data_IF_364999654031
#
_entry.id   IF_364999654031
#
_cell.length_a   1.000
_cell.length_b   1.000
_cell.length_c   1.000
_cell.angle_alpha   90.00
_cell.angle_beta   90.00
_cell.angle_gamma   90.00
#
_symmetry.space_group_name_H-M   'P 1'
#
loop_
_entity.id
_entity.type
_entity.pdbx_description
1 polymer ?
#
# COMPACT_ATOMS: atom_id res chain seq x y z
N UNK A 1 -19.65 2.59 6.88
CA UNK A 1 -20.33 3.21 7.68
C UNK A 1 -19.33 2.41 9.09
N UNK A 2 -20.07 1.07 9.16
CA UNK A 2 -19.65 0.11 10.55
C UNK A 2 -18.61 0.00 10.94
N UNK A 3 -17.66 -0.10 9.61
CA UNK A 3 -16.11 -0.09 9.94
C UNK A 3 -15.25 0.89 10.85
N UNK A 4 -16.31 2.20 9.87
CA UNK A 4 -15.36 3.17 10.59
C UNK A 4 -16.01 3.88 12.35
N UNK A 5 -17.31 2.88 12.29
CA UNK A 5 -17.82 3.36 13.69
C UNK A 5 -17.03 2.37 14.52
N UNK A 6 -16.25 0.96 13.97
CA UNK A 6 -15.70 0.09 14.71
C UNK A 6 -14.64 1.27 15.09
N UNK A 7 -13.66 1.82 14.14
CA UNK A 7 -12.44 2.26 14.62
C UNK A 7 -12.35 2.95 15.36
N UNK A 8 -13.91 4.20 15.26
CA UNK A 8 -13.85 5.34 16.06
C UNK A 8 -13.90 4.77 17.79
N UNK A 9 -15.18 3.54 18.05
CA UNK A 9 -14.98 2.99 19.32
C UNK A 9 -14.05 2.59 19.78
N UNK A 10 -12.79 1.76 18.64
CA UNK A 10 -11.41 1.50 19.29
C UNK A 10 -10.63 2.92 19.62
N UNK A 11 -10.57 3.66 19.25
CA UNK A 11 -10.16 5.22 19.42
C UNK A 11 -10.59 6.13 21.06
N UNK A 12 -12.29 5.86 21.10
CA UNK A 12 -12.58 6.09 21.96
C UNK A 12 -11.94 5.30 23.06
N UNK A 13 -12.36 4.05 23.25
CA UNK A 13 -11.41 3.25 24.26
C UNK A 13 -10.23 3.42 24.56
N UNK A 14 -9.19 3.95 23.78
CA UNK A 14 -7.90 4.30 23.80
C UNK A 14 -8.23 5.31 24.27
N UNK A 15 -8.94 6.43 24.20
CA UNK A 15 -9.03 7.79 24.59
C UNK A 15 -9.38 7.91 26.59
N UNK A 16 -10.06 6.45 26.99
CA UNK A 16 -10.49 6.14 28.21
C UNK A 16 -9.21 5.62 28.94
N UNK A 17 -7.68 5.44 28.44
CA UNK A 17 -6.82 4.79 29.41
C UNK A 17 -7.26 3.37 29.17
N UNK A 18 -7.69 2.65 28.38
CA UNK A 18 -7.45 1.12 27.94
C UNK A 18 -6.07 0.53 28.02
N UNK A 19 -5.71 -0.66 27.86
CA UNK A 19 -4.54 -0.95 27.26
C UNK A 19 -4.12 -0.90 25.87
N UNK A 20 -3.27 -0.16 25.71
CA UNK A 20 -3.23 0.50 24.49
C UNK A 20 -3.17 -0.59 23.23
N UNK A 21 -2.53 -1.82 22.99
CA UNK A 21 -2.64 -3.03 21.93
C UNK A 21 -4.19 -3.40 21.61
N UNK A 22 -4.84 -3.21 22.96
CA UNK A 22 -6.46 -3.74 22.70
C UNK A 22 -7.25 -3.03 21.71
N UNK A 23 -7.20 -1.99 22.40
CA UNK A 23 -7.55 -0.41 21.87
C UNK A 23 -6.96 -0.26 20.16
N UNK A 24 -5.67 -0.79 19.71
CA UNK A 24 -5.08 -0.27 18.61
C UNK A 24 -5.64 -1.98 17.66
N UNK A 25 -5.75 -3.14 18.27
CA UNK A 25 -6.81 -4.59 17.33
C UNK A 25 -8.39 -4.23 17.26
N UNK A 26 -8.69 -3.36 17.99
CA UNK A 26 -10.06 -2.62 17.63
C UNK A 26 -9.83 -2.14 16.24
N UNK A 27 -8.96 -0.73 16.11
CA UNK A 27 -9.19 0.07 15.62
C UNK A 27 -8.36 -1.12 14.34
N UNK A 28 -7.54 -1.91 14.10
CA UNK A 28 -7.13 -2.37 13.27
C UNK A 28 -7.93 -3.31 12.18
N UNK A 29 -9.02 -3.49 13.49
CA UNK A 29 -10.17 -4.66 12.98
C UNK A 29 -11.00 -4.50 11.95
N UNK A 30 -11.52 -2.47 12.62
CA UNK A 30 -12.17 -1.86 11.59
C UNK A 30 -11.60 -1.40 10.32
N UNK A 31 -9.88 -1.42 10.29
CA UNK A 31 -9.24 -1.33 8.94
C UNK A 31 -9.35 -2.49 7.96
N UNK A 32 -9.35 -3.65 9.21
CA UNK A 32 -9.11 -4.52 8.04
C UNK A 32 -10.38 -5.11 7.34
N UNK A 33 -11.77 -4.95 7.76
CA UNK A 33 -12.70 -4.93 7.37
C UNK A 33 -13.17 -3.88 6.71
N UNK A 34 -12.40 -2.84 5.92
CA UNK A 34 -12.73 -1.56 5.92
C UNK A 34 -12.31 -1.90 4.16
N UNK A 35 -11.38 -2.79 4.14
CA UNK A 35 -10.31 -2.69 2.83
C UNK A 35 -11.53 -3.19 1.62
N UNK A 36 -12.19 -4.56 1.94
CA UNK A 36 -13.26 -5.50 0.94
C UNK A 36 -14.01 -4.69 0.80
N UNK A 37 -14.66 -3.19 1.72
CA UNK A 37 -15.83 -2.74 1.18
C UNK A 37 -15.40 -1.64 0.40
N UNK A 38 -14.22 -0.99 0.76
CA UNK A 38 -13.59 -0.06 0.01
C UNK A 38 -13.44 -0.28 -1.63
N UNK A 39 -12.17 -1.00 -1.62
CA UNK A 39 -12.31 -1.32 -3.13
C UNK A 39 -13.21 -2.79 -4.13
N UNK A 40 -14.04 -3.26 -2.85
CA UNK A 40 -14.93 -4.13 -3.53
C UNK A 40 -15.95 -2.98 -4.26
N UNK A 41 -16.93 -1.94 -3.42
CA UNK A 41 -17.47 -1.54 -4.36
C UNK A 41 -17.10 -0.82 -6.03
N UNK A 42 -15.75 -0.41 -6.32
CA UNK A 42 -15.75 0.00 -7.46
C UNK A 42 -16.35 -0.81 -8.53
N UNK A 43 -15.74 -2.42 -7.94
CA UNK A 43 -16.58 -3.54 -9.59
C UNK A 43 -17.69 -3.57 -9.53
N UNK A 44 -18.47 -2.35 -8.56
CA UNK A 44 -19.83 -2.77 -8.54
C UNK A 44 -20.51 -1.66 -9.03
N UNK A 45 -19.28 -0.35 -8.57
CA UNK A 45 -20.05 0.72 -9.42
C UNK A 45 -19.77 1.27 -10.78
N UNK A 46 -18.44 0.98 -10.94
CA UNK A 46 -17.90 1.20 -12.36
C UNK A 46 -17.50 0.13 -13.17
N UNK A 47 -17.77 0.42 -15.01
CA UNK A 47 -17.49 -0.68 -15.50
C UNK A 47 -15.82 -0.90 -15.57
N UNK A 48 -15.41 -2.13 -16.30
CA UNK A 48 -14.01 -2.83 -16.64
C UNK A 48 -13.39 -1.52 -17.07
N UNK A 49 -13.37 -0.51 -17.85
CA UNK A 49 -12.66 0.35 -18.51
C UNK A 49 -12.05 1.50 -17.54
N UNK A 50 -13.27 1.55 -16.78
CA UNK A 50 -12.91 2.19 -15.53
C UNK A 50 -11.89 2.00 -14.17
N UNK A 51 -12.17 1.06 -14.09
CA UNK A 51 -10.87 0.22 -12.94
C UNK A 51 -9.02 1.34 -12.80
N UNK A 52 -8.86 0.82 -13.98
CA UNK A 52 -7.29 1.19 -13.82
C UNK A 52 -7.52 2.87 -13.19
N UNK A 53 -8.13 3.48 -13.64
CA UNK A 53 -8.65 5.17 -13.79
C UNK A 53 -8.95 5.82 -11.96
N UNK A 54 -10.14 4.67 -11.51
CA UNK A 54 -10.39 4.86 -10.41
C UNK A 54 -9.43 4.16 -9.02
N UNK A 55 -8.76 3.34 -9.70
CA UNK A 55 -7.41 2.70 -8.59
C UNK A 55 -6.45 3.68 -8.68
N UNK A 56 -5.99 4.45 -10.07
CA UNK A 56 -4.79 5.13 -10.06
C UNK A 56 -5.41 6.54 -8.90
N UNK A 57 -7.12 6.98 -9.02
CA UNK A 57 -6.94 8.06 -8.02
C UNK A 57 -7.35 7.84 -6.74
N UNK A 58 -7.56 6.22 -6.14
CA UNK A 58 -7.59 5.74 -4.82
C UNK A 58 -6.25 6.16 -4.67
N UNK A 59 -4.73 5.13 -5.19
CA UNK A 59 -3.84 5.26 -4.79
C UNK A 59 -2.99 6.63 -4.38
N UNK A 60 -3.51 7.66 -5.42
CA UNK A 60 -2.80 8.82 -5.13
C UNK A 60 -3.90 9.77 -3.77
N UNK A 61 -5.06 9.74 -3.71
CA UNK A 61 -5.33 10.31 -2.82
C UNK A 61 -4.69 9.15 -1.50
N UNK A 62 -4.74 8.12 -1.63
CA UNK A 62 -3.95 7.31 -0.32
C UNK A 62 -2.99 7.88 -0.21
N UNK A 63 -1.69 8.00 -1.12
CA UNK A 63 -0.18 8.38 -0.54
C UNK A 63 -0.72 10.21 -0.12
N UNK A 64 -1.06 11.02 -1.26
CA UNK A 64 -1.59 12.30 -0.64
C UNK A 64 -2.30 12.17 1.63
N UNK A 65 -3.06 11.12 1.39
CA UNK A 65 -3.79 11.01 2.85
C UNK A 65 -2.35 10.58 3.96
N UNK A 66 -1.32 9.70 3.49
CA UNK A 66 -0.18 9.29 4.34
C UNK A 66 0.67 11.03 4.10
N UNK A 67 1.28 11.31 3.70
CA UNK A 67 1.99 12.66 4.08
C UNK A 67 1.30 13.51 4.58
N UNK A 68 0.15 13.67 4.41
CA UNK A 68 -0.91 14.52 5.78
C UNK A 68 -0.80 14.03 7.00
N UNK A 69 -1.18 12.93 6.38
CA UNK A 69 -1.18 12.15 8.19
C UNK A 69 -0.39 11.94 9.12
N UNK A 70 0.72 11.73 8.44
CA UNK A 70 2.04 11.91 9.13
C UNK A 70 2.23 13.30 9.47
N UNK A 71 2.09 14.65 8.26
CA UNK A 71 2.87 15.88 8.92
C UNK A 71 1.62 16.35 10.31
N UNK A 72 0.65 15.93 10.20
CA UNK A 72 -0.41 16.27 11.09
C UNK A 72 -0.35 15.53 12.14
N UNK A 73 0.15 14.26 12.17
CA UNK A 73 0.45 13.14 12.88
C UNK A 73 1.58 13.91 14.29
N UNK A 74 2.65 14.36 13.52
CA UNK A 74 3.76 14.84 13.94
C UNK A 74 3.40 16.67 14.57
N UNK A 75 2.66 16.93 14.01
CA UNK A 75 1.82 18.59 14.37
C UNK A 75 1.20 18.48 15.90
N UNK A 76 0.37 17.36 15.70
CA UNK A 76 -0.77 17.09 17.18
C UNK A 76 0.02 16.50 18.47
N UNK A 77 1.01 15.97 18.22
CA UNK A 77 2.12 15.50 19.17
C UNK A 77 3.01 16.57 19.68
N UNK A 78 3.42 17.79 19.31
CA UNK A 78 3.93 18.60 19.42
C UNK A 78 4.15 19.05 20.40
N UNK A 79 5.27 19.53 21.42
CA UNK A 79 5.15 20.44 22.42
C UNK A 79 4.30 21.64 22.43
N UNK A 80 4.16 22.19 21.41
CA UNK A 80 3.24 23.06 21.11
C UNK A 80 1.96 22.95 21.31
N UNK A 81 1.37 21.48 20.98
CA UNK A 81 -0.28 21.11 21.50
C UNK A 81 0.05 20.98 22.17
N UNK A 82 0.99 20.32 23.46
CA UNK A 82 0.70 20.00 24.51
C UNK A 82 0.80 20.77 25.77
N UNK A 83 1.57 22.06 25.63
CA UNK A 83 1.32 23.64 26.52
C UNK A 83 -0.17 24.05 26.11
N UNK A 84 -0.40 23.86 24.38
CA UNK A 84 -2.10 24.87 24.48
C UNK A 84 -3.24 23.25 25.51
N UNK A 85 -2.99 22.61 25.66
CA UNK A 85 -4.07 21.49 25.92
C UNK A 85 -4.01 21.62 27.03
N UNK A 86 -2.82 21.65 28.17
CA UNK A 86 -2.37 21.89 29.31
C UNK A 86 -3.27 23.39 30.39
N UNK A 87 -2.76 24.51 29.06
CA UNK A 87 -3.39 25.79 29.32
C UNK A 87 -4.48 26.20 29.51
N UNK A 88 -5.51 24.95 28.61
CA UNK A 88 -6.85 25.40 28.01
C UNK A 88 -7.94 24.44 28.53
N UNK A 89 -7.40 23.37 29.10
CA UNK A 89 -8.52 22.34 30.04
C UNK A 89 -9.52 22.33 29.41
N UNK A 90 -9.01 21.28 27.72
CA UNK A 90 -10.50 21.07 26.67
C UNK A 90 -10.76 20.01 26.93
N UNK A 91 -12.03 19.57 27.52
CA UNK A 91 -12.71 18.61 27.63
C UNK A 91 -12.20 17.43 28.05
N UNK A 92 -11.70 17.25 28.91
CA UNK A 92 -10.77 15.90 29.42
C UNK A 92 -9.99 15.21 28.91
N UNK A 93 -9.08 15.97 27.79
CA UNK A 93 -8.11 15.66 27.21
C UNK A 93 -6.81 16.57 28.22
N UNK A 94 -5.44 15.95 28.37
CA UNK A 94 -4.55 16.27 29.50
C UNK A 94 -3.11 16.62 28.72
N UNK A 95 -3.45 16.10 27.48
CA UNK A 95 -1.94 15.72 26.69
C UNK A 95 -2.17 16.11 25.08
N UNK A 96 -1.27 15.64 24.73
CA UNK A 96 -0.90 16.37 22.83
C UNK A 96 -1.01 15.00 22.36
N UNK A 97 -1.40 13.71 22.78
CA UNK A 97 -1.73 12.17 22.33
C UNK A 97 -2.89 12.15 22.67
N UNK A 98 -3.81 12.57 23.97
CA UNK A 98 -5.13 12.44 23.60
C UNK A 98 -5.91 13.46 22.79
N UNK A 99 -5.29 14.58 22.63
CA UNK A 99 -5.82 15.54 21.99
C UNK A 99 -5.64 14.60 20.38
N UNK A 100 -4.67 14.10 19.88
CA UNK A 100 -4.14 13.61 18.74
C UNK A 100 -5.60 12.34 18.96
N UNK A 101 -6.04 11.58 19.52
CA UNK A 101 -6.65 10.33 19.51
C UNK A 101 -8.12 11.26 19.07
N UNK A 102 -8.27 12.90 20.10
CA UNK A 102 -10.05 12.70 19.98
C UNK A 102 -10.15 13.66 18.51
N UNK A 103 -8.86 14.08 17.87
CA UNK A 103 -8.94 14.74 16.33
C UNK A 103 -9.12 12.95 15.61
N UNK A 104 -8.97 11.46 15.96
CA UNK A 104 -8.91 10.72 14.67
C UNK A 104 -10.31 10.27 15.44
N UNK A 105 -11.15 10.34 16.56
CA UNK A 105 -11.61 10.31 16.75
C UNK A 105 -12.93 10.95 16.00
N UNK A 106 -12.99 12.63 16.03
CA UNK A 106 -13.66 13.54 14.82
C UNK A 106 -13.17 12.92 13.47
N UNK A 107 -12.38 12.70 12.64
CA UNK A 107 -12.01 12.22 11.31
C UNK A 107 -12.40 10.87 10.46
N UNK A 108 -12.44 9.77 12.23
CA UNK A 108 -13.52 8.47 11.78
C UNK A 108 -14.99 8.65 11.45
N UNK A 109 -15.64 9.27 12.91
CA UNK A 109 -16.76 9.89 12.80
C UNK A 109 -17.24 10.58 11.66
N UNK A 110 -16.48 11.36 11.01
CA UNK A 110 -16.60 12.25 9.82
C UNK A 110 -17.02 11.41 8.86
N UNK A 111 -15.55 10.54 8.30
CA UNK A 111 -15.31 9.32 7.44
C UNK A 111 -16.81 8.71 7.26
N UNK A 112 -17.20 8.18 8.57
CA UNK A 112 -18.13 7.53 8.81
C UNK A 112 -19.78 7.81 8.09
N UNK A 113 -19.67 8.96 8.68
CA UNK A 113 -21.06 10.15 8.05
C UNK A 113 -21.14 9.70 6.59
N UNK A 114 -19.47 10.54 5.87
CA UNK A 114 -19.64 10.45 4.15
C UNK A 114 -20.01 9.29 3.90
N UNK A 115 -19.64 8.00 4.35
CA UNK A 115 -19.87 6.95 3.84
C UNK A 115 -21.43 6.74 3.71
N UNK A 116 -22.06 7.62 4.14
CA UNK A 116 -23.64 7.06 4.03
C UNK A 116 -24.33 8.09 2.78
N UNK A 117 -23.42 8.77 2.21
CA UNK A 117 -23.87 9.02 0.68
C UNK A 117 -22.98 8.53 -0.20
N UNK A 118 -22.85 7.26 0.20
CA UNK A 118 -22.35 6.37 -1.29
C UNK A 118 -23.81 5.35 -1.72
N UNK A 119 -24.01 5.69 -2.89
CA UNK A 119 -25.32 5.42 -3.53
C UNK A 119 -25.44 4.21 -3.39
N UNK A 120 -26.54 3.01 -3.33
CA UNK A 120 -26.81 1.86 -3.46
C UNK A 120 -26.63 1.44 -4.94
N UNK A 121 -25.50 0.30 -4.61
CA UNK A 121 -24.88 -0.33 -5.92
C UNK A 121 -26.01 -1.05 -6.86
N UNK A 122 -26.92 -1.66 -5.81
CA UNK A 122 -27.57 -2.48 -6.47
C UNK A 122 -27.46 -4.20 -6.34
N UNK A 123 -26.80 -4.24 -6.21
CA UNK A 123 -25.77 -5.37 -6.00
C UNK A 123 -26.27 -6.01 -4.77
N UNK A 124 -27.09 -7.52 -4.95
CA UNK A 124 -27.68 -8.44 -3.76
C UNK A 124 -26.63 -9.58 -3.61
N UNK A 125 -26.69 -9.99 -2.58
CA UNK A 125 -25.86 -11.46 -1.86
C UNK A 125 -26.67 -11.94 -1.32
N UNK A 126 -26.77 -13.03 -1.23
CA UNK A 126 -27.64 -14.26 0.00
C UNK A 126 -26.97 -14.23 1.06
N UNK A 127 -28.13 -14.52 1.40
CA UNK A 127 -27.47 -14.17 3.40
C UNK A 127 -26.70 -15.16 4.01
N UNK A 128 -25.55 -14.90 4.33
CA UNK A 128 -24.68 -16.32 4.58
C UNK A 128 -24.75 -16.49 6.36
N UNK A 129 -24.92 -17.72 6.56
CA UNK A 129 -24.51 -18.10 7.61
C UNK A 129 -23.40 -18.33 8.13
N UNK A 130 -23.15 -17.47 9.98
CA UNK A 130 -21.92 -17.78 9.84
C UNK A 130 -21.86 -18.94 10.47
N UNK A 131 -20.77 -20.02 10.04
CA UNK A 131 -20.17 -21.53 10.28
C UNK A 131 -18.90 -21.18 10.12
N UNK A 132 -18.17 -20.97 10.96
CA UNK A 132 -16.65 -20.23 11.10
C UNK A 132 -15.65 -21.71 10.07
N UNK A 133 -15.58 -22.76 10.25
CA UNK A 133 -15.05 -23.92 9.75
C UNK A 133 -15.67 -23.80 8.41
N UNK A 134 -16.80 -23.27 7.80
CA UNK A 134 -17.13 -23.62 6.58
C UNK A 134 -17.05 -22.42 5.67
N UNK A 135 -16.64 -21.08 6.21
CA UNK A 135 -16.47 -20.14 6.05
C UNK A 135 -14.95 -20.46 5.63
N UNK A 136 -13.85 -20.65 6.80
CA UNK A 136 -12.58 -20.83 6.32
C UNK A 136 -12.24 -21.90 5.18
N UNK A 137 -13.28 -22.95 4.86
CA UNK A 137 -12.73 -23.70 3.94
C UNK A 137 -13.34 -23.12 2.69
N UNK A 138 -14.35 -22.24 2.30
CA UNK A 138 -14.65 -21.56 1.77
C UNK A 138 -13.87 -20.45 1.12
N UNK A 139 -12.82 -19.72 2.33
CA UNK A 139 -12.09 -18.69 2.14
C UNK A 139 -10.97 -19.83 1.06
N UNK A 140 -10.34 -20.74 1.76
CA UNK A 140 -9.72 -21.39 0.85
C UNK A 140 -9.88 -21.69 -0.44
N UNK A 141 -11.00 -22.04 -0.61
CA UNK A 141 -11.31 -22.11 -2.10
C UNK A 141 -11.53 -21.10 -3.01
N UNK A 142 -11.65 -19.63 -2.46
CA UNK A 142 -11.63 -18.53 -2.96
C UNK A 142 -10.21 -17.86 -3.20
N UNK A 143 -9.23 -18.54 -2.46
CA UNK A 143 -7.72 -18.33 -2.29
C UNK A 143 -7.31 -19.43 -3.98
N UNK A 144 -7.97 -20.56 -3.67
CA UNK A 144 -7.38 -21.47 -4.77
C UNK A 144 -7.98 -21.22 -6.46
N UNK A 145 -8.96 -20.55 -6.20
CA UNK A 145 -9.94 -20.38 -7.44
C UNK A 145 -8.76 -18.97 -8.14
N UNK A 146 -8.43 -18.03 -7.54
CA UNK A 146 -8.01 -16.75 -7.63
C UNK A 146 -6.29 -17.16 -8.31
N UNK A 147 -5.55 -18.35 -7.71
CA UNK A 147 -4.35 -18.91 -7.71
C UNK A 147 -4.40 -20.01 -8.83
N UNK A 148 -5.13 -20.32 -9.84
CA UNK A 148 -5.69 -20.99 -10.71
C UNK A 148 -6.27 -20.26 -11.84
N UNK A 149 -6.54 -19.46 -11.49
CA UNK A 149 -7.44 -18.32 -13.19
C UNK A 149 -6.31 -17.88 -13.57
N UNK A 150 -5.85 -17.98 -14.73
CA UNK A 150 -4.77 -17.21 -16.03
C UNK A 150 -3.90 -15.96 -15.52
N UNK A 151 -5.01 -15.08 -15.34
CA UNK A 151 -4.88 -13.75 -15.15
C UNK A 151 -4.94 -13.09 -13.47
N UNK A 152 -5.60 -13.59 -12.85
CA UNK A 152 -5.74 -14.04 -11.43
C UNK A 152 -4.51 -14.58 -10.85
N UNK A 153 -4.00 -14.92 -11.04
CA UNK A 153 -2.39 -15.95 -10.35
C UNK A 153 -1.20 -14.90 -10.88
N UNK A 154 -1.46 -14.43 -11.91
CA UNK A 154 -0.57 -13.29 -12.71
C UNK A 154 -0.88 -12.24 -11.54
N UNK A 155 -1.86 -11.39 -11.56
CA UNK A 155 -1.67 -10.03 -10.35
C UNK A 155 -2.09 -10.12 -9.42
N UNK A 156 -2.44 -11.39 -8.90
CA UNK A 156 -2.30 -11.77 -7.69
C UNK A 156 -0.79 -11.95 -7.12
N UNK A 157 -0.06 -12.63 -7.68
CA UNK A 157 0.90 -12.95 -7.60
C UNK A 157 2.36 -11.24 -7.41
N UNK A 158 1.94 -10.36 -8.66
CA UNK A 158 1.83 -8.87 -8.10
C UNK A 158 1.65 -8.41 -7.50
N UNK A 159 0.60 -7.96 -6.69
CA UNK A 159 0.45 -6.95 -6.02
C UNK A 159 0.29 -8.06 -4.46
N UNK A 160 0.92 -8.98 -4.08
CA UNK A 160 1.66 -9.94 -2.99
C UNK A 160 2.78 -9.61 -2.98
N UNK A 161 3.39 -9.60 -4.09
CA UNK A 161 4.47 -9.21 -4.00
C UNK A 161 5.47 -7.68 -3.41
N UNK A 162 4.68 -7.28 -4.28
CA UNK A 162 4.53 -5.55 -3.90
C UNK A 162 4.15 -5.23 -3.14
N UNK A 163 3.27 -5.43 -2.06
CA UNK A 163 3.06 -4.97 -0.83
C UNK A 163 4.19 -5.67 0.38
N UNK A 164 4.65 -7.15 -0.13
CA UNK A 164 5.39 -7.45 0.86
C UNK A 164 6.98 -6.47 0.70
N UNK A 165 7.35 -6.51 -0.46
CA UNK A 165 8.35 -5.75 -1.18
C UNK A 165 8.71 -4.31 -0.55
N UNK A 166 7.37 -3.65 -0.60
CA UNK A 166 7.27 -1.95 -0.27
C UNK A 166 7.08 -2.01 1.29
N UNK A 167 6.75 -2.77 1.58
CA UNK A 167 6.60 -2.84 3.36
C UNK A 167 8.24 -2.85 3.97
N UNK A 168 8.95 -4.25 3.41
CA UNK A 168 10.44 -4.32 3.56
C UNK A 168 11.78 -2.82 2.97
N UNK A 169 10.70 -2.45 1.92
CA UNK A 169 12.07 -1.30 1.19
C UNK A 169 11.59 -0.14 2.07
N UNK A 170 10.46 -0.11 2.77
CA UNK A 170 10.78 1.27 3.45
C UNK A 170 11.83 1.52 5.14
N UNK A 171 11.99 -0.03 5.48
CA UNK A 171 13.45 -0.04 6.33
C UNK A 171 14.54 -0.32 5.50
N UNK A 172 14.82 -0.77 4.38
CA UNK A 172 15.76 -0.71 3.37
C UNK A 172 16.18 0.66 3.29
N UNK A 173 15.35 1.95 2.42
CA UNK A 173 15.56 3.32 2.28
C UNK A 173 16.13 4.19 3.68
N UNK A 174 15.45 3.80 4.86
CA UNK A 174 16.05 4.32 6.31
C UNK A 174 17.45 4.06 6.52
N UNK A 175 18.06 2.62 6.30
CA UNK A 175 19.05 2.01 6.67
C UNK A 175 20.02 2.51 6.01
N UNK A 176 19.61 2.67 4.50
CA UNK A 176 20.64 3.04 3.35
C UNK A 176 21.25 4.58 3.30
N UNK A 177 19.71 5.73 3.51
CA UNK A 177 20.59 6.66 3.87
C UNK A 177 21.31 6.98 4.88
N UNK A 178 20.97 6.14 6.05
CA UNK A 178 22.12 6.06 7.50
C UNK A 178 23.14 5.92 6.79
N UNK A 179 23.15 4.67 6.55
CA UNK A 179 24.85 4.34 6.17
C UNK A 179 25.18 4.44 4.58
N UNK A 180 24.98 5.22 3.68
CA UNK A 180 25.48 5.42 2.37
C UNK A 180 25.05 6.94 2.51
N UNK A 181 24.22 7.90 3.12
CA UNK A 181 24.14 8.95 2.66
C UNK A 181 24.58 10.01 4.14
N UNK A 182 24.56 9.33 5.24
CA UNK A 182 25.14 9.98 6.25
C UNK A 182 24.23 10.77 7.12
N UNK A 183 22.73 10.38 6.46
CA UNK A 183 21.02 11.13 7.11
C UNK A 183 21.11 10.63 8.36
N UNK A 184 20.62 11.54 9.58
CA UNK A 184 19.88 10.73 10.45
C UNK A 184 18.76 10.16 10.87
N UNK A 185 18.15 10.20 11.18
CA UNK A 185 16.89 8.73 10.74
C UNK A 185 15.71 9.68 11.14
N UNK A 186 15.70 11.19 11.32
CA UNK A 186 14.86 11.96 10.77
C UNK A 186 14.20 12.63 9.25
N UNK A 187 16.08 13.09 8.92
CA UNK A 187 15.73 13.52 7.21
C UNK A 187 16.05 12.35 6.19
N UNK A 188 15.96 10.49 6.58
CA UNK A 188 16.09 9.67 6.06
C UNK A 188 14.71 9.42 6.14
N UNK A 189 13.74 9.66 7.12
CA UNK A 189 12.35 9.83 7.20
C UNK A 189 11.29 10.45 6.02
N UNK A 190 12.43 11.51 5.66
CA UNK A 190 11.55 12.31 4.21
C UNK A 190 11.69 12.06 3.04
N UNK A 191 12.88 11.30 2.98
CA UNK A 191 12.94 10.52 1.80
C UNK A 191 11.96 9.64 1.40
N UNK A 192 11.35 8.45 2.84
CA UNK A 192 10.00 8.19 1.73
C UNK A 192 9.28 8.66 2.02
N UNK A 193 9.18 9.85 2.43
CA UNK A 193 7.91 11.13 1.39
C UNK A 193 8.37 11.17 0.29
N UNK A 194 9.40 11.19 -0.74
CA UNK A 194 9.98 11.23 -1.99
C UNK A 194 9.53 10.08 -2.63
N UNK A 195 9.92 9.14 -1.86
CA UNK A 195 9.39 7.71 -3.10
C UNK A 195 7.72 7.87 -2.86
N UNK A 196 6.98 8.12 -1.79
CA UNK A 196 5.61 8.63 -2.11
C UNK A 196 5.22 9.23 -2.76
N UNK A 197 5.60 10.40 -3.36
CA UNK A 197 5.48 11.42 -4.40
C UNK A 197 5.92 10.47 -5.68
N UNK A 198 7.05 9.94 -5.96
CA UNK A 198 7.18 8.87 -6.75
C UNK A 198 6.07 8.06 -7.33
N UNK A 199 5.43 7.56 -6.32
CA UNK A 199 4.22 6.23 -6.30
C UNK A 199 3.26 7.29 -6.93
N UNK A 200 2.52 8.72 -6.09
CA UNK A 200 1.76 8.98 -6.80
C UNK A 200 1.56 9.83 -8.03
N UNK A 201 2.98 10.28 -8.38
CA UNK A 201 3.17 10.64 -9.82
C UNK A 201 3.27 9.24 -10.75
N UNK A 202 3.40 8.12 -10.36
CA UNK A 202 3.23 6.60 -11.39
C UNK A 202 1.69 6.58 -11.35
N UNK A 203 0.82 6.52 -10.23
CA UNK A 203 -0.13 5.98 -10.48
C UNK A 203 -1.24 7.26 -11.10
N UNK A 204 -0.74 8.11 -11.67
CA UNK A 204 -1.81 9.08 -11.82
C UNK A 204 -1.34 8.99 -13.34
N UNK A 205 0.13 8.63 -13.71
CA UNK A 205 0.48 8.14 -15.11
C UNK A 205 -0.17 6.87 -15.40
N UNK A 206 -0.07 6.05 -14.75
CA UNK A 206 -0.54 5.08 -15.02
C UNK A 206 -2.55 4.88 -15.31
N UNK A 207 -3.02 5.91 -14.34
CA UNK A 207 -4.35 5.95 -14.75
C UNK A 207 -4.95 6.85 -15.68
N UNK A 208 -3.68 7.80 -16.46
CA UNK A 208 -3.61 8.75 -17.86
C UNK A 208 -3.39 7.46 -19.09
N UNK A 209 -2.66 6.67 -19.30
CA UNK A 209 -1.95 5.60 -20.55
C UNK A 209 -2.56 4.52 -20.04
N UNK A 210 -2.41 4.18 -18.96
CA UNK A 210 -2.92 2.29 -18.81
C UNK A 210 -4.26 1.95 -18.82
N UNK A 211 -5.02 1.67 -20.10
CA UNK A 211 -6.26 0.44 -20.14
C UNK A 211 -6.41 -1.06 -19.36
N UNK A 212 -7.50 -0.90 -18.96
CA UNK A 212 -7.39 -2.49 -18.22
C UNK A 212 -6.46 -3.72 -19.58
N UNK A 213 -6.94 -4.20 -20.31
CA UNK A 213 -7.01 -4.47 -21.25
C UNK A 213 -5.20 -4.79 -21.91
N UNK A 214 -4.63 -3.93 -21.41
CA UNK A 214 -2.99 -3.67 -20.98
C UNK A 214 -2.62 -3.49 -20.03
N UNK A 215 -2.91 -4.51 -19.00
CA UNK A 215 -2.59 -4.28 -17.61
C UNK A 215 -1.35 -5.03 -18.04
N UNK A 216 -1.04 -6.32 -18.28
CA UNK A 216 -0.11 -6.90 -18.38
C UNK A 216 1.43 -6.54 -18.75
N UNK A 217 1.13 -5.38 -19.91
CA UNK A 217 2.65 -4.93 -20.57
C UNK A 217 2.91 -3.79 -19.62
N UNK A 218 2.90 -3.59 -18.26
CA UNK A 218 3.35 -3.34 -17.43
C UNK A 218 4.31 -4.19 -16.27
N UNK A 219 4.22 -5.05 -16.81
CA UNK A 219 4.99 -6.31 -15.89
C UNK A 219 6.43 -6.10 -16.06
N UNK A 220 7.23 -5.88 -17.48
CA UNK A 220 8.64 -5.64 -17.41
C UNK A 220 9.04 -4.47 -16.39
N UNK A 221 8.01 -3.08 -16.05
CA UNK A 221 8.48 -2.04 -15.24
C UNK A 221 8.59 -2.87 -13.97
N UNK A 222 7.97 -3.97 -13.31
CA UNK A 222 8.49 -4.40 -12.07
C UNK A 222 9.58 -5.26 -12.11
N UNK A 223 9.93 -5.71 -13.45
CA UNK A 223 11.43 -6.55 -13.44
C UNK A 223 12.73 -5.47 -13.06
N UNK A 224 12.41 -4.15 -13.91
CA UNK A 224 13.42 -3.00 -13.83
C UNK A 224 13.25 -2.41 -12.54
N UNK A 225 12.14 -1.89 -11.81
CA UNK A 225 11.84 -1.47 -10.25
C UNK A 225 12.80 -2.05 -9.80
N UNK A 226 12.81 -3.84 -9.47
CA UNK A 226 13.65 -4.55 -8.76
C UNK A 226 15.25 -4.29 -8.88
N UNK A 227 15.98 -4.32 -10.14
CA UNK A 227 17.14 -4.37 -10.25
C UNK A 227 17.90 -2.64 -10.52
N UNK A 228 16.79 -1.67 -9.95
CA UNK A 228 16.77 -0.25 -9.93
C UNK A 228 17.24 0.10 -8.41
N UNK A 229 16.19 -1.02 -7.43
CA UNK A 229 16.75 -0.78 -6.06
C UNK A 229 18.07 -1.22 -5.74
N UNK A 230 18.17 -2.49 -6.60
CA UNK A 230 19.91 -3.30 -6.45
C UNK A 230 21.22 -2.45 -6.85
N UNK A 231 20.85 -1.78 -8.31
CA UNK A 231 21.92 -0.84 -8.80
C UNK A 231 21.62 0.50 -7.78
N UNK A 232 20.54 1.10 -6.73
CA UNK A 232 20.72 2.17 -6.60
C UNK A 232 21.35 2.17 -4.49
N UNK A 233 21.68 0.73 -4.24
CA UNK A 233 22.19 0.36 -2.92
C UNK A 233 23.61 0.53 -3.05
N UNK A 234 24.56 0.71 -4.25
CA UNK A 234 25.31 1.35 -4.26
C UNK A 234 25.89 2.46 -4.13
N UNK A 235 25.20 3.28 -4.28
CA UNK A 235 24.93 4.93 -4.39
C UNK A 235 25.34 5.83 -2.72
N UNK A 236 26.60 6.13 -3.15
CA UNK A 236 27.10 6.95 -2.36
C UNK A 236 27.21 8.67 -2.06
N UNK A 237 26.89 9.20 -1.45
CA UNK A 237 27.11 10.39 -1.28
C UNK A 237 28.60 11.66 -1.30
N UNK A 238 29.39 10.30 -1.12
CA UNK A 238 30.54 10.90 -1.10
C UNK A 238 31.35 10.91 -2.95
N UNK A 239 30.50 10.27 -3.28
CA UNK A 239 30.73 10.30 -5.44
C UNK A 239 30.66 11.77 -5.33
N UNK A 240 29.58 12.15 -5.05
CA UNK A 240 29.21 13.80 -5.67
C UNK A 240 29.01 14.65 -4.52
N UNK A 241 30.40 15.38 -4.56
CA UNK A 241 30.50 16.32 -3.48
C UNK A 241 29.99 17.78 -4.14
N UNK A 242 29.23 19.02 -3.23
CA UNK A 242 28.89 20.15 -3.26
C UNK A 242 27.65 20.00 -3.23
N UNK A 243 27.28 21.12 -3.52
CA UNK A 243 25.65 21.09 -3.49
C UNK A 243 25.10 22.83 -3.65
N UNK A 244 24.03 23.25 -3.69
CA UNK A 244 23.37 23.96 -3.79
C UNK A 244 22.39 25.11 -2.82
N UNK A 245 22.28 26.37 -2.89
CA UNK A 245 21.42 27.04 -2.02
C UNK A 245 20.10 27.45 -2.58
N UNK A 246 19.13 27.15 -2.06
CA UNK A 246 17.79 27.47 -2.41
C UNK A 246 16.88 28.04 -1.08
N UNK A 247 16.36 29.00 -1.18
CA UNK A 247 15.91 29.45 0.13
C UNK A 247 16.23 29.18 1.16
N UNK A 248 17.83 29.13 1.16
CA UNK A 248 18.66 29.50 2.22
C UNK A 248 19.08 27.75 3.21
N UNK A 249 18.60 27.01 2.78
CA UNK A 249 18.84 26.01 2.53
C UNK A 249 20.15 25.25 1.43
N UNK A 250 20.84 24.42 2.26
CA UNK A 250 21.98 23.99 1.44
C UNK A 250 21.32 22.66 1.21
N UNK A 251 21.63 22.12 -0.27
CA UNK A 251 21.03 21.43 -0.60
C UNK A 251 22.16 20.36 -1.12
N UNK A 252 23.03 19.39 -1.02
CA UNK A 252 23.98 18.40 -1.28
C UNK A 252 23.36 17.83 -2.76
N UNK A 253 24.13 18.06 -3.78
CA UNK A 253 23.90 16.75 -5.62
C UNK A 253 23.72 15.79 -4.80
N UNK A 254 24.42 14.90 -4.28
CA UNK A 254 24.42 13.66 -3.81
C UNK A 254 23.42 13.50 -3.05
N UNK A 255 22.73 14.19 -2.30
CA UNK A 255 20.74 14.22 -2.07
C UNK A 255 19.98 14.24 -3.07
N UNK A 256 19.84 15.08 -3.91
CA UNK A 256 19.31 15.37 -4.85
C UNK A 256 19.05 14.25 -6.08
N UNK A 257 20.36 13.62 -6.36
CA UNK A 257 20.20 12.67 -6.96
C UNK A 257 19.70 11.53 -6.27
N UNK A 258 20.01 10.95 -5.01
CA UNK A 258 19.59 10.49 -4.21
C UNK A 258 17.74 10.61 -4.25
N UNK A 259 17.45 11.70 -4.05
CA UNK A 259 15.57 12.32 -4.08
C UNK A 259 15.10 11.71 -5.76
N UNK A 260 15.54 12.13 -6.78
CA UNK A 260 15.73 11.52 -7.64
C UNK A 260 15.48 10.38 -8.49
N UNK A 261 16.66 9.57 -7.85
CA UNK A 261 16.53 8.03 -8.12
C UNK A 261 15.37 7.43 -7.11
N UNK A 262 14.92 7.95 -5.71
CA UNK A 262 13.80 7.14 -5.27
C UNK A 262 12.62 7.63 -5.69
N UNK A 263 11.95 9.08 -6.25
CA UNK A 263 11.00 9.11 -6.91
C UNK A 263 10.98 8.36 -8.07
N UNK A 264 12.41 7.89 -9.18
CA UNK A 264 11.98 7.31 -10.25
C UNK A 264 11.55 5.69 -9.80
N UNK A 265 12.13 5.17 -8.53
CA UNK A 265 11.93 3.70 -8.10
C UNK A 265 9.80 4.02 -7.70
N UNK A 266 9.76 4.45 -7.17
CA UNK A 266 8.44 5.22 -6.40
C UNK A 266 7.12 5.23 -7.56
N UNK A 267 8.07 5.94 -9.02
CA UNK A 267 6.93 6.23 -10.43
C UNK A 267 6.98 4.91 -10.76
N UNK A 268 7.69 4.33 -10.82
CA UNK A 268 7.40 2.43 -11.32
C UNK A 268 6.66 1.77 -10.55
N UNK A 269 6.64 1.99 -9.50
CA UNK A 269 6.23 1.35 -8.50
C UNK A 269 4.35 1.90 -8.90
N UNK A 270 4.21 2.89 -8.52
CA UNK A 270 2.74 3.50 -8.36
C UNK A 270 2.44 3.13 -10.46
N UNK A 271 3.33 3.52 -10.86
CA UNK A 271 2.61 2.86 -12.57
C UNK A 271 2.45 1.47 -12.97
N UNK A 272 3.05 0.56 -11.84
CA UNK A 272 3.34 -0.69 -12.59
C UNK A 272 1.91 -1.29 -11.18
N UNK A 273 1.51 -0.99 -9.95
CA UNK A 273 0.57 -1.76 -9.32
C UNK A 273 -0.77 -1.29 -9.49
N UNK A 274 -1.12 -0.47 -10.01
CA UNK A 274 -2.83 0.16 -10.26
C UNK A 274 -3.35 -0.41 -11.23
N UNK A 275 -2.40 -0.46 -12.63
CA UNK A 275 -2.96 -1.95 -13.61
C UNK A 275 -3.08 -3.19 -13.10
N UNK A 276 -2.64 -3.34 -12.58
CA UNK A 276 -2.67 -4.74 -11.56
C UNK A 276 -3.42 -4.48 -10.78
N UNK A 277 -3.46 -3.77 -9.73
CA UNK A 277 -4.57 -3.93 -8.68
C UNK A 277 -5.97 -3.83 -10.07
N UNK A 278 -5.82 -3.48 -10.81
CA UNK A 278 -7.76 -3.28 -11.50
C UNK A 278 -8.01 -4.50 -12.24
N UNK A 279 -7.00 -5.32 -12.68
CA UNK A 279 -7.35 -6.37 -13.15
C UNK A 279 -7.43 -7.68 -12.43
N UNK A 280 -6.82 -7.57 -11.17
CA UNK A 280 -6.88 -8.56 -9.90
C UNK A 280 -8.40 -8.20 -9.54
N UNK A 281 -8.94 -7.31 -9.24
CA UNK A 281 -10.24 -6.80 -8.49
C UNK A 281 -11.19 -7.18 -10.20
N UNK A 282 -10.95 -6.90 -11.51
CA UNK A 282 -12.04 -7.46 -12.20
C UNK A 282 -11.86 -8.62 -12.49
N UNK A 283 -10.75 -9.47 -12.87
CA UNK A 283 -10.80 -11.00 -12.51
C UNK A 283 -11.64 -11.82 -10.97
N UNK A 284 -11.18 -11.07 -10.47
CA UNK A 284 -11.71 -11.48 -8.95
C UNK A 284 -13.52 -11.54 -9.16
N UNK A 285 -14.23 -9.75 -9.00
CA UNK A 285 -15.14 -9.52 -9.55
C UNK A 285 -15.81 -10.86 -10.30
N UNK A 286 -15.47 -11.05 -11.10
CA UNK A 286 -15.86 -12.30 -12.55
C UNK A 286 -15.77 -13.83 -11.65
N UNK A 287 -14.70 -14.20 -11.04
CA UNK A 287 -14.98 -15.12 -10.16
C UNK A 287 -15.58 -15.54 -8.60
N UNK A 288 -15.96 -14.47 -8.60
CA UNK A 288 -16.69 -14.63 -7.28
C UNK A 288 -17.01 -13.43 -6.78
N UNK A 289 -17.57 -13.28 -5.91
CA UNK A 289 -17.93 -11.57 -4.90
C UNK A 289 -17.02 -10.63 -4.93
N UNK A 290 -16.89 -9.30 -5.10
CA UNK A 290 -16.05 -8.68 -4.88
C UNK A 290 -15.29 -8.14 -3.61
N UNK A 291 -16.05 -8.23 -2.52
CA UNK A 291 -15.44 -8.57 -1.47
C UNK A 291 -14.43 -9.79 -1.16
N UNK A 292 -14.96 -10.38 -1.27
CA UNK A 292 -14.55 -12.09 -1.23
C UNK A 292 -13.11 -11.72 -1.96
N UNK A 293 -12.54 -11.27 -3.15
CA UNK A 293 -11.72 -11.74 -4.36
C UNK A 293 -10.74 -10.12 -3.16
N UNK A 294 -11.18 -9.37 -2.58
CA UNK A 294 -10.30 -8.48 -1.79
C UNK A 294 -10.02 -9.09 -0.54
N UNK A 295 -10.76 -9.64 0.10
CA UNK A 295 -10.31 -10.51 0.97
C UNK A 295 -8.80 -11.22 0.90
N UNK A 296 -8.86 -12.16 -0.46
CA UNK A 296 -8.15 -13.12 -0.45
C UNK A 296 -6.72 -12.34 -1.17
N UNK A 297 -7.01 -11.00 -1.75
CA UNK A 297 -5.93 -9.76 -1.71
C UNK A 297 -5.15 -9.67 -0.50
N UNK A 298 -5.77 -9.06 0.30
CA UNK A 298 -5.17 -8.36 1.55
C UNK A 298 -4.97 -9.72 2.28
N UNK A 299 -5.00 -10.59 2.43
CA UNK A 299 -4.61 -12.34 3.23
C UNK A 299 -3.25 -12.38 2.41
N UNK A 300 -3.15 -12.44 1.44
CA UNK A 300 -2.05 -12.75 0.62
C UNK A 300 -0.86 -11.53 0.53
N UNK A 301 -1.35 -10.68 0.71
CA UNK A 301 -0.41 -9.15 0.82
C UNK A 301 -0.03 -9.22 2.22
N UNK A 302 -0.78 -8.77 3.44
CA UNK A 302 -0.52 -9.24 4.18
C UNK A 302 0.55 -10.75 5.03
N UNK A 303 0.24 -11.58 4.77
CA UNK A 303 0.99 -12.65 4.75
C UNK A 303 2.19 -12.72 4.02
N UNK A 304 3.14 -11.99 2.84
CA UNK A 304 3.89 -11.12 1.98
C UNK A 304 4.31 -10.32 3.35
N UNK A 305 3.93 -9.55 3.12
CA UNK A 305 4.26 -8.82 4.66
C UNK A 305 5.20 -9.62 5.55
N UNK A 306 4.50 -10.11 6.48
CA UNK A 306 5.02 -10.94 7.32
C UNK A 306 6.32 -11.48 6.92
N UNK A 307 6.03 -12.62 5.64
CA UNK A 307 6.90 -13.05 5.68
C UNK A 307 8.46 -12.03 5.17
N UNK A 308 8.45 -11.17 4.54
CA UNK A 308 9.38 -10.04 3.90
C UNK A 308 10.02 -9.53 4.89
N UNK A 309 9.24 -9.20 5.77
CA UNK A 309 9.82 -8.03 7.34
C UNK A 309 10.50 -9.57 8.18
N UNK A 310 9.85 -10.51 8.00
CA UNK A 310 10.59 -11.73 8.67
C UNK A 310 11.79 -11.94 8.46
N UNK A 311 12.39 -11.87 7.04
CA UNK A 311 13.34 -12.82 6.06
C UNK A 311 14.29 -11.47 6.35
N UNK A 312 13.85 -10.03 6.08
CA UNK A 312 14.41 -8.91 6.43
C UNK A 312 15.10 -8.40 7.83
N UNK A 313 14.50 -9.40 9.21
CA UNK A 313 14.84 -8.97 10.09
C UNK A 313 16.05 -10.99 10.60
N UNK A 314 15.88 -11.58 9.79
CA UNK A 314 16.48 -12.82 9.81
C UNK A 314 18.14 -12.41 9.33
N UNK A 315 18.14 -11.45 8.13
CA UNK A 315 19.23 -11.35 7.12
C UNK A 315 20.15 -10.06 8.26
N UNK A 316 19.20 -9.06 8.40
CA UNK A 316 20.02 -8.03 9.24
C UNK A 316 20.70 -8.74 10.65
N UNK A 317 20.05 -10.23 11.37
CA UNK A 317 20.18 -10.40 12.59
C UNK A 317 22.08 -11.69 12.34
N UNK A 318 22.12 -11.73 10.64
CA UNK A 318 23.04 -12.36 10.36
C UNK A 318 24.48 -11.63 9.83
N UNK A 319 24.37 -10.27 10.36
CA UNK A 319 25.21 -9.47 10.34
C UNK A 319 25.49 -8.52 8.52
N UNK A 320 24.68 -9.04 7.99
CA UNK A 320 24.94 -8.82 6.50
C UNK A 320 24.50 -7.17 6.55
N UNK A 321 25.62 -7.07 5.61
CA UNK A 321 25.49 -5.16 5.37
C UNK A 321 24.68 -4.66 4.75
N UNK A 322 24.05 -3.70 5.01
CA UNK A 322 22.67 -2.85 4.45
C UNK A 322 22.41 -2.87 2.85
N UNK A 323 23.75 -2.73 2.44
CA UNK A 323 24.27 -2.82 0.40
C UNK A 323 23.79 -4.19 0.29
N UNK A 324 24.41 -5.29 1.03
CA UNK A 324 24.38 -6.59 0.36
C UNK A 324 22.71 -7.00 0.47
N UNK A 325 22.12 -6.66 1.60
CA UNK A 325 20.16 -6.62 1.86
C UNK A 325 19.65 -6.16 0.48
N UNK A 326 20.27 -4.90 0.66
CA UNK A 326 19.54 -4.28 -0.23
C UNK A 326 19.23 -4.68 -2.02
N UNK A 327 21.14 -5.26 -2.20
CA UNK A 327 21.22 -5.87 -3.41
C UNK A 327 19.94 -7.27 -3.30
N UNK A 328 20.28 -8.29 -2.40
CA UNK A 328 19.54 -9.64 -2.25
C UNK A 328 18.36 -9.20 -2.81
N UNK A 329 17.46 -8.35 -2.25
CA UNK A 329 16.26 -7.65 -2.16
C UNK A 329 15.88 -7.57 -3.22
N UNK A 330 16.87 -6.61 -4.14
CA UNK A 330 16.09 -5.91 -5.30
C UNK A 330 16.73 -7.25 -6.41
N UNK A 331 17.19 -8.15 -6.16
CA UNK A 331 17.77 -9.01 -7.02
C UNK A 331 16.22 -9.84 -7.03
N UNK A 332 15.88 -10.36 -5.70
CA UNK A 332 14.73 -11.26 -5.33
C UNK A 332 13.48 -10.85 -6.10
N UNK A 333 13.42 -9.75 -5.96
CA UNK A 333 12.53 -8.73 -6.74
C UNK A 333 12.35 -8.89 -8.51
N UNK A 334 13.22 -8.52 -8.45
CA UNK A 334 13.34 -8.61 -10.00
C UNK A 334 13.66 -10.11 -10.89
N UNK A 335 13.63 -10.62 -9.97
CA UNK A 335 13.68 -12.10 -10.76
C UNK A 335 12.25 -12.88 -10.36
N UNK A 336 11.79 -12.43 -9.28
CA UNK A 336 10.31 -13.43 -9.14
C UNK A 336 9.45 -12.46 -10.02
N UNK A 337 9.89 -11.17 -10.64
CA UNK A 337 9.00 -10.29 -11.96
C UNK A 337 9.20 -11.19 -13.30
N UNK A 338 10.16 -11.46 -13.52
CA UNK A 338 10.81 -12.79 -14.46
C UNK A 338 10.11 -13.03 -14.32
N UNK A 339 9.75 -14.43 -13.28
CA UNK A 339 9.45 -15.72 -13.33
C UNK A 339 7.70 -15.37 -13.22
N UNK A 340 7.52 -14.19 -12.93
CA UNK A 340 6.07 -13.79 -13.19
C UNK A 340 5.69 -13.75 -14.40
N UNK A 341 6.51 -13.06 -15.19
CA UNK A 341 6.78 -12.84 -16.83
C UNK A 341 6.74 -13.71 -17.57
N UNK A 342 7.67 -14.92 -17.42
CA UNK A 342 7.76 -16.18 -17.78
C UNK A 342 6.19 -16.74 -17.53
N UNK A 343 5.63 -16.86 -16.70
CA UNK A 343 4.71 -17.98 -16.49
C UNK A 343 3.49 -17.45 -17.11
N UNK A 344 3.59 -15.51 -16.93
CA UNK A 344 2.28 -14.87 -18.39
C UNK A 344 2.53 -15.90 -19.59
N UNK A 345 3.59 -15.22 -20.27
CA UNK A 345 3.66 -15.84 -21.47
C UNK A 345 3.14 -17.63 -21.42
N UNK A 346 3.57 -18.64 -20.55
CA UNK A 346 3.52 -19.98 -20.82
C UNK A 346 2.07 -19.92 -20.45
N UNK A 347 1.19 -19.46 -20.00
CA UNK A 347 -0.30 -18.92 -19.94
C UNK A 347 -1.00 -18.88 -20.92
N UNK A 348 -0.18 -18.08 -21.56
CA UNK A 348 -1.16 -17.34 -23.20
C UNK A 348 -0.42 -18.61 -24.28
N UNK A 349 0.72 -18.81 -24.29
CA UNK A 349 0.88 -20.36 -24.80
C UNK A 349 -0.16 -21.39 -24.95
N UNK A 350 -0.68 -21.71 -24.18
CA UNK A 350 -1.42 -23.13 -23.85
C UNK A 350 -3.07 -22.49 -24.34
N UNK A 351 -3.48 -21.28 -24.17
CA UNK A 351 -4.58 -20.47 -24.32
C UNK A 351 -4.35 -18.90 -23.88
N UNK A 352 -5.05 -18.23 -24.77
CA UNK A 352 -5.08 -17.04 -24.91
C UNK A 352 -6.03 -16.15 -23.94
N UNK A 353 -5.51 -16.02 -22.67
CA UNK A 353 -6.47 -15.46 -21.82
C UNK A 353 -6.80 -13.89 -21.85
N UNK A 354 -6.42 -13.05 -22.95
CA UNK A 354 -6.61 -11.30 -22.65
C UNK A 354 -7.60 -11.33 -23.42
N UNK A 355 -8.31 -11.89 -23.79
CA UNK A 355 -9.66 -12.10 -24.23
C UNK A 355 -10.90 -11.90 -22.89
N UNK A 356 -10.59 -12.66 -21.81
CA UNK A 356 -11.32 -12.50 -20.65
C UNK A 356 -11.13 -11.08 -20.00
N UNK A 357 -10.52 -10.28 -20.85
CA UNK A 357 -9.81 -8.99 -20.03
C UNK A 357 -11.98 -7.86 -20.16
N UNK A 358 -12.37 -7.36 -19.37
CA UNK A 358 -13.51 -6.89 -20.04
C UNK A 358 -14.74 -7.92 -19.54
N UNK A 359 -14.87 -9.38 -19.98
CA UNK A 359 -16.30 -9.85 -19.98
C UNK A 359 -17.09 -9.17 -18.75
N UNK A 360 -18.13 -9.48 -18.76
CA UNK A 360 -18.79 -8.80 -17.63
C UNK A 360 -19.40 -10.15 -17.09
N UNK A 361 -19.68 -10.41 -15.95
CA UNK A 361 -20.23 -11.21 -14.63
C UNK A 361 -21.22 -12.15 -15.87
N UNK A 362 -21.20 -13.40 -16.03
CA UNK A 362 -22.08 -14.20 -16.35
C UNK A 362 -22.52 -14.35 -15.26
N UNK A 363 -24.53 -13.98 -15.51
CA UNK A 363 -25.33 -13.68 -14.22
C UNK A 363 -26.25 -15.75 -14.76
#
# INVERSE_FOLDING_TARGET
FITNAVKTVGCIIMLFGTHPLLAYAIVGLGAAAYSPAKYGILTELLPPEKLVKANGWIEGLTVASIILGTGLGGLLISPMVDHFVQGHHVFGVHNAAQAAIAVMIFVYAAAAAVNLLIPDTGARYPKQDFRPIHTLVNFGKSCSLLWHDKLGQISLSVTTLFWGAGATLQFLVLAWANSNLGLDLSKAAILQGVVAIGIAIGAVLAAAYVSLRRSVDVLPIGVLMGFSVAVMSFYKASWIPGGFDIFGFHISFAIAIACLLLVSVGMMAGFFVVPMNALLQHRGHVLMSAGRSIAVQNFNENSSILVMLGLYSLLIKSGLGTVTIMVLFGCFVGCSMLAVIFKHHHNQSKEDSLHLIGEDKRH
#
